data_IF_470506330991
#
_entry.id   IF_470506330991
#
_cell.length_a   1.000
_cell.length_b   1.000
_cell.length_c   1.000
_cell.angle_alpha   90.00
_cell.angle_beta   90.00
_cell.angle_gamma   90.00
#
_symmetry.space_group_name_H-M   'P 1'
#
loop_
_entity.id
_entity.type
_entity.pdbx_description
1 polymer ?
#
# COMPACT_ATOMS: atom_id res chain seq x y z
N UNK A 1 21.33 9.11 -10.33
CA UNK A 1 20.81 9.85 -9.36
C UNK A 1 18.74 9.30 -9.68
N UNK A 2 18.73 8.45 -9.06
CA UNK A 2 16.90 8.04 -9.38
C UNK A 2 16.70 8.99 -8.12
N UNK A 3 15.00 9.21 -8.86
CA UNK A 3 14.15 10.08 -7.96
C UNK A 3 12.88 9.20 -7.62
N UNK A 4 12.95 9.34 -6.37
CA UNK A 4 11.21 8.44 -6.20
C UNK A 4 10.50 9.82 -5.33
N UNK A 5 9.25 9.00 -5.64
CA UNK A 5 7.69 10.14 -5.13
C UNK A 5 7.17 9.23 -4.36
N UNK A 6 6.60 9.15 -3.34
CA UNK A 6 5.67 8.46 -2.23
C UNK A 6 4.35 9.01 -1.76
N UNK A 7 3.43 8.85 -1.32
CA UNK A 7 2.50 9.50 -1.31
C UNK A 7 1.42 8.09 -0.50
N UNK A 8 1.12 8.65 0.97
CA UNK A 8 -0.36 7.24 1.43
C UNK A 8 -1.28 8.25 1.54
N UNK A 9 -2.18 7.75 1.58
CA UNK A 9 -4.17 7.91 1.35
C UNK A 9 -4.86 7.24 2.60
N UNK A 10 -5.08 7.38 3.09
CA UNK A 10 -6.39 6.83 4.18
C UNK A 10 -7.85 7.38 4.42
N UNK A 11 -8.68 6.80 4.17
CA UNK A 11 -10.15 6.40 4.24
C UNK A 11 -10.52 6.22 5.60
N UNK A 12 -11.69 6.18 6.39
CA UNK A 12 -12.17 5.69 7.14
C UNK A 12 -12.32 4.12 7.25
N UNK A 13 -12.26 3.39 6.31
CA UNK A 13 -12.11 1.93 6.06
C UNK A 13 -11.28 1.22 5.42
N UNK A 14 -10.32 2.42 4.46
CA UNK A 14 -9.43 1.74 3.79
C UNK A 14 -8.25 3.12 3.44
N UNK A 15 -7.04 2.15 3.16
CA UNK A 15 -5.90 2.69 2.57
C UNK A 15 -5.37 2.71 2.51
N UNK A 16 -4.35 3.29 1.12
CA UNK A 16 -3.78 3.09 -0.02
C UNK A 16 -2.31 3.66 0.22
N UNK A 17 -1.42 3.03 -0.69
CA UNK A 17 0.26 3.49 -0.46
C UNK A 17 0.83 3.11 -2.13
N UNK A 18 1.45 4.58 -2.54
CA UNK A 18 2.19 4.51 -3.82
C UNK A 18 3.50 5.02 -3.88
N UNK A 19 4.33 4.92 -5.01
CA UNK A 19 5.05 5.18 -4.84
C UNK A 19 5.76 5.33 -6.77
N UNK A 20 6.28 6.04 -7.26
CA UNK A 20 6.49 6.54 -8.59
C UNK A 20 8.12 6.32 -8.70
N UNK A 21 9.00 6.03 -9.27
CA UNK A 21 10.59 6.20 -9.35
C UNK A 21 10.37 6.93 -10.50
N UNK A 22 11.49 7.76 -10.97
CA UNK A 22 11.83 8.76 -12.04
C UNK A 22 13.49 8.71 -12.51
N UNK A 23 13.47 7.37 -13.81
CA UNK A 23 15.23 7.82 -13.43
C UNK A 23 15.78 8.73 -14.54
N UNK A 24 17.15 9.28 -14.51
CA UNK A 24 17.48 10.34 -15.16
C UNK A 24 16.76 10.60 -16.66
N UNK A 25 17.00 9.32 -17.22
CA UNK A 25 16.80 9.38 -18.67
C UNK A 25 15.37 9.37 -19.07
N UNK A 26 14.41 9.45 -17.98
CA UNK A 26 13.17 9.61 -18.06
C UNK A 26 11.86 8.36 -17.78
N UNK A 27 12.83 7.64 -17.86
CA UNK A 27 12.18 6.09 -17.59
C UNK A 27 11.49 6.03 -16.37
N UNK A 28 9.96 5.11 -15.99
CA UNK A 28 9.39 4.95 -14.81
C UNK A 28 9.08 3.59 -14.83
N UNK A 29 8.83 3.87 -13.25
CA UNK A 29 8.35 2.50 -11.94
C UNK A 29 7.86 2.58 -11.02
N UNK A 30 6.74 1.92 -11.07
CA UNK A 30 5.67 2.40 -9.59
C UNK A 30 5.56 1.13 -9.44
N UNK A 31 4.86 1.36 -7.77
CA UNK A 31 3.80 0.14 -7.28
C UNK A 31 3.00 0.90 -6.44
N UNK A 32 2.19 0.44 -6.29
CA UNK A 32 0.63 0.94 -5.29
C UNK A 32 0.28 -0.39 -4.66
N UNK A 33 -0.10 -0.45 -2.93
CA UNK A 33 -0.92 -1.05 -2.52
C UNK A 33 -2.40 -0.89 -1.41
N UNK A 34 -2.48 -1.71 -1.02
CA UNK A 34 -3.67 -1.57 0.26
C UNK A 34 -3.60 -1.80 1.19
N UNK A 35 -4.06 -1.07 2.42
CA UNK A 35 -4.33 -2.16 4.01
C UNK A 35 -5.54 -1.25 4.23
N UNK A 36 -5.72 -2.28 5.13
CA UNK A 36 -7.34 -2.50 5.86
C UNK A 36 -7.16 -1.48 7.39
N UNK A 37 -7.75 -0.47 7.73
CA UNK A 37 -8.20 0.52 9.08
C UNK A 37 -6.34 0.92 8.86
N UNK A 38 -5.23 1.55 8.08
CA UNK A 38 -4.10 2.07 8.41
C UNK A 38 -4.40 3.48 8.45
N UNK A 39 -3.22 4.54 8.94
CA UNK A 39 -3.64 5.69 9.32
C UNK A 39 -2.89 6.23 7.70
N UNK A 40 -3.20 7.82 7.35
CA UNK A 40 -2.57 8.26 6.15
C UNK A 40 -0.88 8.05 6.52
N UNK A 41 -0.73 8.53 7.45
CA UNK A 41 1.21 8.48 8.32
C UNK A 41 1.34 7.27 7.69
N UNK A 42 1.05 5.66 8.59
CA UNK A 42 1.28 4.87 8.16
C UNK A 42 1.74 4.53 6.83
N UNK A 43 0.63 4.92 6.08
CA UNK A 43 0.87 4.39 4.46
C UNK A 43 1.80 5.69 3.88
N UNK A 44 2.22 6.03 4.31
CA UNK A 44 3.02 7.51 3.78
C UNK A 44 4.61 6.87 4.21
N UNK A 45 4.58 6.24 5.23
CA UNK A 45 5.75 5.58 5.73
C UNK A 45 6.18 4.08 4.98
N UNK A 46 4.50 3.62 4.91
CA UNK A 46 4.94 2.22 4.07
C UNK A 46 5.17 2.40 2.49
N UNK A 47 4.71 3.52 1.35
CA UNK A 47 5.20 3.94 0.37
C UNK A 47 6.47 3.88 0.16
N UNK A 48 7.14 4.81 1.16
CA UNK A 48 8.76 5.33 1.48
C UNK A 48 9.18 3.78 1.39
N UNK A 49 9.10 2.90 2.70
CA UNK A 49 9.77 1.93 2.63
C UNK A 49 9.59 0.69 1.82
N UNK A 50 8.62 0.62 0.67
CA UNK A 50 8.28 0.01 -0.12
C UNK A 50 9.15 0.30 -1.37
N UNK A 51 9.19 1.80 -1.38
CA UNK A 51 9.96 2.71 -2.97
C UNK A 51 11.41 1.58 -2.43
N UNK A 52 12.30 2.11 -0.99
CA UNK A 52 13.67 2.12 -0.46
C UNK A 52 14.17 -0.02 -0.79
N UNK A 53 13.24 -0.88 -0.33
CA UNK A 53 13.23 -1.81 -0.29
C UNK A 53 13.06 -2.46 -2.40
N UNK A 54 12.46 -1.21 -2.99
CA UNK A 54 12.43 -1.76 -4.58
C UNK A 54 13.89 -1.00 -5.08
N UNK A 55 14.28 -0.36 -4.43
CA UNK A 55 15.95 0.48 -5.41
C UNK A 55 16.64 -0.26 -4.42
N UNK A 56 16.79 -1.01 -3.31
CA UNK A 56 17.75 -2.15 -2.96
C UNK A 56 17.93 -3.33 -3.82
N UNK A 57 16.79 -3.84 -4.08
CA UNK A 57 16.88 -5.41 -4.92
C UNK A 57 16.67 -4.75 -6.21
N UNK A 58 16.53 -3.80 -6.82
CA UNK A 58 15.96 -3.81 -8.45
C UNK A 58 16.63 -2.92 -8.64
N UNK A 59 16.72 -1.75 -8.54
CA UNK A 59 17.17 -0.51 -8.87
C UNK A 59 18.56 -0.38 -8.88
N UNK A 60 19.61 -0.91 -7.61
CA UNK A 60 21.03 -1.46 -8.11
C UNK A 60 21.33 -2.91 -9.24
N UNK A 61 20.40 -3.49 -10.18
CA UNK A 61 20.51 -4.29 -10.88
C UNK A 61 20.75 -4.18 -12.07
N UNK A 62 19.85 -3.18 -12.19
CA UNK A 62 19.31 -2.48 -13.67
C UNK A 62 20.86 -1.97 -14.35
N UNK A 63 21.16 -0.98 -13.74
CA UNK A 63 22.37 -0.09 -14.58
C UNK A 63 23.75 -0.03 -13.72
N UNK A 64 24.40 -1.13 -13.39
CA UNK A 64 25.31 -1.53 -12.96
C UNK A 64 26.17 -0.07 -12.06
N UNK A 65 25.37 0.41 -11.16
CA UNK A 65 25.60 1.93 -10.69
C UNK A 65 25.32 1.46 -9.57
N UNK A 66 26.18 2.20 -8.58
CA UNK A 66 26.01 2.85 -7.41
C UNK A 66 25.30 4.17 -7.27
N UNK A 67 23.91 4.03 -7.79
CA UNK A 67 23.15 5.15 -7.93
C UNK A 67 22.58 5.39 -6.86
N UNK A 68 22.70 6.51 -6.69
CA UNK A 68 21.96 7.49 -5.32
C UNK A 68 20.68 8.00 -5.77
N UNK A 69 19.77 7.68 -4.48
CA UNK A 69 18.23 7.51 -4.44
C UNK A 69 17.96 8.89 -3.34
N UNK A 70 17.01 9.73 -3.87
CA UNK A 70 16.11 10.67 -3.25
C UNK A 70 14.33 10.49 -3.29
N UNK A 71 14.36 10.40 -1.82
CA UNK A 71 12.99 9.53 -1.94
C UNK A 71 11.94 11.31 -1.50
N UNK A 72 11.33 11.59 -2.12
CA UNK A 72 10.74 12.44 -2.53
C UNK A 72 9.18 12.80 -1.70
N UNK A 73 8.78 13.55 -0.42
CA UNK A 73 7.40 13.08 -0.03
C UNK A 73 7.07 14.73 0.40
N UNK A 74 5.64 14.60 0.69
CA UNK A 74 5.38 15.87 1.66
C UNK A 74 4.66 15.20 3.22
N UNK A 75 5.16 14.04 3.44
CA UNK A 75 5.27 13.90 4.67
C UNK A 75 6.02 14.70 5.19
N UNK A 76 5.82 15.59 6.50
CA UNK A 76 6.68 16.09 7.21
C UNK A 76 6.91 15.30 8.61
N UNK A 77 6.12 14.35 9.00
CA UNK A 77 6.20 13.19 9.79
C UNK A 77 7.79 12.44 8.98
N UNK A 78 7.58 12.03 8.02
CA UNK A 78 8.75 11.40 7.51
C UNK A 78 9.78 12.04 7.08
N UNK A 79 9.44 13.44 6.62
CA UNK A 79 10.87 13.88 6.47
C UNK A 79 11.76 14.60 7.44
N UNK A 80 10.89 14.91 8.44
CA UNK A 80 11.38 15.47 9.71
C UNK A 80 12.51 14.40 10.72
N UNK A 81 11.19 13.26 10.85
CA UNK A 81 12.30 12.36 11.49
C UNK A 81 13.78 11.61 10.97
N UNK A 82 14.08 11.69 9.55
CA UNK A 82 14.95 11.51 8.66
C UNK A 82 16.12 12.93 9.25
N UNK A 83 15.64 14.11 8.83
CA UNK A 83 16.55 15.35 8.79
C UNK A 83 16.89 15.45 10.04
N UNK A 84 15.64 15.76 10.83
CA UNK A 84 16.27 15.35 12.56
C UNK A 84 16.90 14.50 13.44
N UNK A 85 16.84 14.05 12.72
CA UNK A 85 17.48 12.72 13.11
C UNK A 85 16.73 11.53 14.72
N UNK A 86 15.04 12.12 14.48
CA UNK A 86 14.75 11.30 15.38
C UNK A 86 14.54 10.30 15.98
N UNK A 87 14.75 9.05 15.09
CA UNK A 87 15.13 7.64 15.30
C UNK A 87 16.41 7.63 16.32
N UNK A 88 18.11 8.12 15.79
CA UNK A 88 18.74 8.34 16.80
C UNK A 88 18.17 8.06 18.09
N UNK A 89 17.22 8.94 18.54
CA UNK A 89 16.78 9.19 20.08
C UNK A 89 16.02 7.96 20.31
N UNK A 90 14.88 7.71 19.66
CA UNK A 90 14.23 6.21 20.29
C UNK A 90 15.20 4.87 19.99
N UNK A 91 16.23 5.07 19.18
CA UNK A 91 16.94 3.92 19.28
C UNK A 91 17.51 3.54 20.64
N UNK A 92 18.18 4.74 20.88
CA UNK A 92 19.07 4.84 22.23
C UNK A 92 18.08 4.41 23.33
N UNK A 93 16.27 5.05 23.81
CA UNK A 93 15.55 5.08 24.77
C UNK A 93 14.82 3.88 24.47
N UNK A 94 15.07 3.20 23.22
CA UNK A 94 14.16 1.29 23.60
C UNK A 94 13.08 1.99 22.44
N UNK A 95 12.71 2.98 21.71
CA UNK A 95 11.62 2.89 21.02
C UNK A 95 10.63 3.31 21.42
N UNK A 96 10.82 4.27 22.43
CA UNK A 96 9.62 5.46 23.17
C UNK A 96 9.95 6.55 22.84
N UNK A 97 8.48 7.36 22.93
CA UNK A 97 8.58 9.18 22.26
C UNK A 97 8.95 9.62 23.96
N UNK A 98 8.75 11.39 23.66
CA UNK A 98 8.96 12.05 24.59
C UNK A 98 7.81 11.51 26.03
N UNK A 99 6.64 11.11 25.69
CA UNK A 99 5.65 10.99 26.79
C UNK A 99 5.85 8.96 27.39
N UNK A 100 7.35 8.76 27.33
CA UNK A 100 7.51 7.17 27.08
C UNK A 100 6.20 6.10 26.76
N UNK A 101 5.64 6.50 25.75
CA UNK A 101 5.22 5.66 25.27
C UNK A 101 5.67 4.93 23.71
N UNK A 102 5.17 3.96 23.20
CA UNK A 102 5.81 3.01 22.06
C UNK A 102 5.58 3.99 20.70
N UNK A 103 6.77 4.33 20.19
CA UNK A 103 6.61 5.51 18.75
C UNK A 103 5.31 4.76 17.95
N UNK A 104 4.64 5.80 17.67
CA UNK A 104 4.01 5.20 16.54
C UNK A 104 4.30 4.61 15.38
N UNK A 105 4.34 3.25 14.91
CA UNK A 105 4.45 2.77 13.88
C UNK A 105 6.16 2.74 13.53
N UNK A 106 6.24 2.43 15.06
CA UNK A 106 7.73 1.63 15.29
C UNK A 106 8.39 0.12 14.51
N UNK A 107 7.35 -0.26 13.99
CA UNK A 107 7.22 -1.87 12.99
C UNK A 107 8.24 -1.17 11.93
N UNK A 108 7.36 -0.22 11.10
CA UNK A 108 7.89 0.64 9.72
C UNK A 108 9.18 1.23 9.94
N UNK A 109 9.51 2.29 10.74
CA UNK A 109 10.13 2.79 11.68
C UNK A 109 11.62 2.04 11.46
N UNK A 110 11.66 0.91 12.37
CA UNK A 110 12.78 -0.25 12.68
C UNK A 110 13.36 -0.48 10.77
N UNK A 111 12.70 -0.60 10.01
CA UNK A 111 13.08 -0.72 8.86
C UNK A 111 13.37 0.35 7.93
N UNK A 112 12.83 1.56 8.03
CA UNK A 112 13.40 2.99 7.04
C UNK A 112 14.65 3.11 7.71
N UNK A 113 14.83 3.18 9.35
CA UNK A 113 15.99 3.54 9.71
C UNK A 113 17.71 2.67 9.96
N UNK A 114 16.91 1.87 8.47
CA UNK A 114 18.29 0.81 7.89
C UNK A 114 18.76 1.33 7.01
N UNK A 115 17.78 2.43 6.53
CA UNK A 115 18.18 2.90 5.09
C UNK A 115 18.56 4.02 5.16
N UNK A 116 18.11 5.06 6.25
CA UNK A 116 18.68 6.09 6.77
C UNK A 116 19.79 6.10 7.18
N UNK A 117 20.24 5.39 7.75
CA UNK A 117 21.95 4.93 7.61
C UNK A 117 23.03 4.88 6.31
N UNK A 118 22.10 4.58 5.34
CA UNK A 118 22.70 4.02 4.10
C UNK A 118 23.26 6.08 3.21
N UNK A 119 24.73 6.25 3.10
CA UNK A 119 24.60 7.27 1.97
C UNK A 119 24.48 8.10 0.64
N UNK A 120 24.08 6.75 0.17
CA UNK A 120 23.06 6.82 -1.30
C UNK A 120 21.77 7.07 -1.18
N UNK A 121 21.27 6.88 0.46
CA UNK A 121 19.71 7.67 0.75
C UNK A 121 19.33 8.68 1.12
N UNK A 122 18.44 9.40 0.04
CA UNK A 122 18.43 10.70 0.44
C UNK A 122 16.66 11.61 0.58
N UNK A 123 16.09 12.35 1.44
CA UNK A 123 14.93 12.79 1.25
C UNK A 123 14.67 14.10 1.05
N UNK A 124 14.33 14.42 0.02
CA UNK A 124 13.67 16.15 0.05
C UNK A 124 11.71 16.16 0.09
N UNK A 125 12.14 17.29 0.79
CA UNK A 125 10.46 18.02 0.90
C UNK A 125 9.67 18.31 -0.02
N UNK A 126 8.52 17.38 -0.88
CA UNK A 126 7.92 18.56 -1.85
C UNK A 126 6.62 19.50 -1.08
N UNK A 127 5.73 20.08 -1.90
CA UNK A 127 4.81 20.72 -1.23
C UNK A 127 3.15 19.70 -1.77
N UNK A 128 2.84 19.02 -0.96
CA UNK A 128 1.44 18.29 -1.53
C UNK A 128 0.57 19.28 -2.27
N UNK A 129 0.03 18.51 -2.82
CA UNK A 129 -1.20 19.44 -3.51
C UNK A 129 -0.57 20.88 -4.56
N UNK A 130 0.30 21.10 -4.51
CA UNK A 130 0.88 22.13 -5.28
C UNK A 130 1.15 21.81 -7.03
N UNK A 131 0.87 21.55 -7.67
CA UNK A 131 0.73 21.10 -9.13
C UNK A 131 2.55 20.26 -9.41
N UNK A 132 3.13 19.81 -8.79
CA UNK A 132 4.25 19.17 -8.82
C UNK A 132 3.61 17.69 -9.41
N UNK A 133 4.22 18.03 -10.82
CA UNK A 133 3.71 16.11 -11.67
C UNK A 133 3.65 14.79 -11.07
N UNK A 134 4.84 14.51 -10.77
CA UNK A 134 5.11 13.31 -10.09
C UNK A 134 4.89 12.97 -8.62
N UNK A 135 4.84 14.18 -7.61
CA UNK A 135 4.16 13.83 -6.73
C UNK A 135 2.30 13.35 -6.59
N UNK A 136 1.61 14.01 -7.54
CA UNK A 136 0.38 14.18 -7.92
C UNK A 136 0.15 12.89 -8.84
N UNK A 137 1.37 12.30 -9.50
CA UNK A 137 1.18 10.51 -9.90
C UNK A 137 1.13 9.54 -8.43
N UNK A 138 2.35 9.87 -7.19
CA UNK A 138 1.91 8.88 -6.54
C UNK A 138 0.63 9.26 -5.68
N UNK A 139 0.62 10.19 -5.55
CA UNK A 139 -0.97 10.49 -5.08
C UNK A 139 -2.12 9.28 -5.39
N UNK A 140 -2.27 10.15 -6.89
CA UNK A 140 -3.25 9.29 -7.86
C UNK A 140 -2.74 7.46 -8.06
N UNK A 141 -1.39 6.96 -7.49
CA UNK A 141 -1.50 5.64 -7.11
C UNK A 141 -1.58 5.22 -5.76
N UNK A 142 -1.64 5.73 -4.73
CA UNK A 142 -1.86 5.42 -3.37
C UNK A 142 -3.52 5.50 -3.43
N UNK A 143 -4.60 6.72 -4.15
CA UNK A 143 -5.84 6.70 -3.92
C UNK A 143 -6.33 5.72 -4.93
N UNK A 144 -5.74 5.56 -6.13
CA UNK A 144 -5.93 4.59 -7.29
C UNK A 144 -6.28 3.22 -6.65
N UNK A 145 -4.99 2.71 -5.81
CA UNK A 145 -5.22 1.54 -4.98
C UNK A 145 -6.37 1.11 -4.27
N UNK A 146 -6.50 2.21 -3.50
CA UNK A 146 -7.87 2.38 -2.76
C UNK A 146 -9.32 1.86 -3.90
N UNK A 147 -9.42 2.56 -4.71
CA UNK A 147 -10.68 3.05 -5.61
C UNK A 147 -10.54 1.01 -6.53
N UNK A 148 -9.40 0.60 -7.34
CA UNK A 148 -9.17 -0.86 -7.59
C UNK A 148 -9.79 -1.48 -6.65
N UNK A 149 -9.28 -1.94 -5.01
CA UNK A 149 -9.83 -3.13 -4.21
C UNK A 149 -10.74 -2.47 -3.92
N UNK A 150 -11.93 -1.43 -4.04
CA UNK A 150 -13.00 -1.58 -3.83
C UNK A 150 -14.08 -1.80 -4.87
N UNK A 151 -13.39 -1.99 -6.19
CA UNK A 151 -14.52 -2.32 -7.34
C UNK A 151 -14.14 -3.40 -7.23
N UNK A 152 -12.91 -4.52 -6.45
CA UNK A 152 -12.75 -5.77 -6.97
C UNK A 152 -13.82 -6.38 -5.95
N UNK A 153 -14.08 -5.87 -5.02
CA UNK A 153 -14.66 -6.36 -3.53
C UNK A 153 -15.78 -6.08 -4.09
N UNK A 154 -17.41 -5.25 -4.81
CA UNK A 154 -18.19 -5.24 -5.24
C UNK A 154 -18.26 -6.19 -6.11
N UNK A 155 -17.35 -6.37 -6.89
CA UNK A 155 -17.86 -7.68 -7.73
C UNK A 155 -17.39 -9.09 -7.23
N UNK A 156 -17.06 -9.04 -6.37
CA UNK A 156 -17.17 -10.61 -5.39
C UNK A 156 -18.23 -10.54 -4.67
N UNK A 157 -18.85 -9.10 -3.98
CA UNK A 157 -20.06 -9.44 -3.28
C UNK A 157 -21.09 -9.50 -4.47
N UNK A 158 -21.10 -8.52 -5.68
CA UNK A 158 -22.48 -9.14 -6.41
C UNK A 158 -22.41 -10.84 -6.93
N UNK A 159 -21.31 -11.51 -7.11
CA UNK A 159 -21.33 -12.60 -7.59
C UNK A 159 -21.67 -13.50 -6.32
N UNK A 160 -21.46 -13.26 -5.32
CA UNK A 160 -21.74 -14.14 -3.85
C UNK A 160 -23.28 -13.94 -3.73
N UNK A 161 -24.13 -13.15 -3.86
CA UNK A 161 -25.24 -12.42 -3.90
C UNK A 161 -26.22 -13.32 -4.58
N UNK A 162 -25.52 -13.13 -6.34
CA UNK A 162 -25.92 -14.11 -7.60
C UNK A 162 -25.92 -15.34 -6.90
N UNK A 163 -25.15 -16.15 -6.05
CA UNK A 163 -24.82 -17.47 -5.81
C UNK A 163 -26.13 -17.94 -4.80
N UNK A 164 -26.54 -17.01 -3.98
CA UNK A 164 -27.02 -17.01 -2.58
C UNK A 164 -28.14 -17.24 -3.06
N UNK A 165 -28.49 -16.10 -4.14
CA UNK A 165 -30.27 -16.23 -4.86
C UNK A 165 -30.54 -17.29 -5.24
N UNK A 166 -29.75 -17.87 -6.16
CA UNK A 166 -29.81 -19.47 -6.66
C UNK A 166 -30.01 -20.32 -5.91
N UNK A 167 -28.95 -20.43 -4.99
CA UNK A 167 -29.30 -21.77 -3.82
C UNK A 167 -30.34 -21.39 -3.20
N UNK A 168 -30.77 -20.54 -2.91
CA UNK A 168 -32.37 -19.65 -1.96
C UNK A 168 -33.10 -20.84 -2.81
N UNK A 169 -33.40 -20.22 -4.13
CA UNK A 169 -34.39 -20.93 -5.15
C UNK A 169 -33.89 -22.68 -5.50
N UNK A 170 -32.97 -23.15 -5.45
CA UNK A 170 -32.59 -24.50 -5.18
C UNK A 170 -33.24 -25.17 -4.04
N UNK A 171 -33.26 -24.76 -3.01
CA UNK A 171 -33.23 -25.24 -1.66
C UNK A 171 -34.85 -25.00 -2.00
N UNK A 172 -35.42 -24.31 -1.99
CA UNK A 172 -37.06 -23.94 -2.21
C UNK A 172 -37.54 -25.09 -3.02
N UNK A 173 -37.09 -25.19 -4.55
CA UNK A 173 -37.46 -26.41 -4.98
C UNK A 173 -37.01 -27.53 -4.31
N UNK A 174 -36.41 -27.62 -3.32
CA UNK A 174 -36.41 -29.11 -2.71
C UNK A 174 -37.01 -29.27 -1.44
N UNK A 175 -37.22 -28.16 -0.69
CA UNK A 175 -38.34 -28.67 -0.19
C UNK A 175 -39.67 -28.78 -0.49
N UNK A 176 -40.24 -27.99 -1.66
CA UNK A 176 -41.50 -28.57 -2.21
C UNK A 176 -41.22 -29.89 -3.03
N UNK A 177 -40.04 -30.87 -3.21
CA UNK A 177 -39.99 -31.86 -3.31
C UNK A 177 -40.27 -32.08 -5.16
N UNK A 178 -39.89 -30.99 -5.64
CA UNK A 178 -40.10 -30.62 -6.98
C UNK A 178 -38.51 -31.51 -7.84
N UNK A 179 -37.63 -31.89 -6.97
CA UNK A 179 -36.58 -32.19 -7.59
C UNK A 179 -36.50 -33.50 -6.39
N UNK A 180 -35.41 -34.58 -7.42
CA UNK A 180 -34.74 -35.51 -6.59
C UNK A 180 -33.37 -34.93 -5.90
N UNK A 181 -32.95 -35.60 -4.56
CA UNK A 181 -32.03 -35.26 -4.04
C UNK A 181 -30.69 -35.27 -5.35
N UNK A 182 -30.69 -36.06 -5.83
CA UNK A 182 -29.10 -36.48 -6.58
C UNK A 182 -29.17 -34.83 -7.91
N UNK A 183 -30.19 -34.51 -8.62
CA UNK A 183 -30.59 -33.39 -9.20
C UNK A 183 -30.97 -32.02 -8.47
N UNK A 184 -31.12 -32.19 -7.06
CA UNK A 184 -30.91 -31.11 -6.55
C UNK A 184 -29.25 -30.63 -6.33
N UNK A 185 -28.20 -31.54 -5.48
CA UNK A 185 -26.98 -31.62 -5.45
C UNK A 185 -26.29 -31.05 -6.78
N UNK A 186 -26.89 -31.88 -7.90
CA UNK A 186 -25.78 -31.34 -9.30
C UNK A 186 -25.84 -29.59 -9.40
N UNK A 187 -27.67 -28.89 -9.25
CA UNK A 187 -27.62 -28.10 -9.18
C UNK A 187 -27.10 -27.02 -7.94
N UNK A 188 -26.90 -27.12 -7.09
CA UNK A 188 -26.12 -26.66 -6.13
C UNK A 188 -24.36 -26.36 -6.49
N UNK A 189 -23.79 -27.69 -7.10
CA UNK A 189 -22.88 -27.96 -7.62
C UNK A 189 -22.37 -26.94 -9.00
N UNK A 190 -23.23 -26.82 -9.60
CA UNK A 190 -23.31 -25.65 -10.79
C UNK A 190 -23.30 -24.24 -10.19
N UNK A 191 -24.24 -24.06 -9.51
CA UNK A 191 -24.28 -22.68 -8.49
C UNK A 191 -22.73 -22.30 -7.98
N UNK A 192 -22.27 -23.08 -7.11
CA UNK A 192 -20.92 -22.92 -6.50
C UNK A 192 -19.92 -22.97 -7.32
N UNK A 193 -20.37 -23.39 -8.78
CA UNK A 193 -18.99 -23.41 -9.64
C UNK A 193 -17.98 -24.38 -9.43
N UNK A 194 -18.46 -25.37 -9.04
CA UNK A 194 -17.88 -26.51 -8.85
C UNK A 194 -18.15 -27.96 -9.82
#
# INVERSE_FOLDING_TARGET
>A
MINIYTDGSATKSRSGWGWLAVYPEGQQEHESGTSIGATNQRMELMAALRALIWWKREGHCRWDSDDDVTIHTDSAYLYNCWADKWWVKWENNGWRNSQDAPVANMDLWKYLTTFFKDPQVSFAKVKGHSGHVYNEMADKLATGAIKAEEEQWLKIQEKNDKINIELSEILLDYSMKKYPVDETIKRIRKACGC
#
